data_IF_526587757758
#
_entry.id   IF_526587757758
#
_cell.length_a   1.000
_cell.length_b   1.000
_cell.length_c   1.000
_cell.angle_alpha   90.00
_cell.angle_beta   90.00
_cell.angle_gamma   90.00
#
_symmetry.space_group_name_H-M   'P 1'
#
loop_
_entity.id
_entity.type
_entity.pdbx_description
1 polymer ?
#
# COMPACT_ATOMS: atom_id res chain seq x y z
N UNK A 1 -6.14 32.51 -28.46
CA UNK A 1 -5.02 31.36 -27.90
C UNK A 1 -5.44 31.18 -25.96
N UNK A 2 -5.90 30.56 -26.10
CA UNK A 2 -6.71 30.19 -24.53
C UNK A 2 -5.54 29.16 -23.70
N UNK A 3 -4.71 30.70 -22.50
CA UNK A 3 -3.77 30.34 -21.19
C UNK A 3 -4.47 28.96 -20.43
N UNK A 4 -3.24 27.86 -20.94
CA UNK A 4 -3.87 26.87 -20.15
C UNK A 4 -3.11 27.29 -18.10
N UNK A 5 -4.39 27.57 -17.77
CA UNK A 5 -3.83 28.24 -16.17
C UNK A 5 -4.14 26.72 -15.42
N UNK A 6 -2.55 26.86 -14.81
CA UNK A 6 -2.09 25.57 -14.05
C UNK A 6 -2.61 25.92 -12.85
N UNK A 7 -3.43 24.82 -12.41
CA UNK A 7 -3.99 24.88 -11.01
C UNK A 7 -2.79 24.12 -10.03
N UNK A 8 -2.16 24.76 -9.56
CA UNK A 8 -0.93 24.41 -7.99
C UNK A 8 -2.08 24.37 -6.89
N UNK A 9 -2.45 23.31 -6.91
CA UNK A 9 -3.07 23.06 -5.44
C UNK A 9 -2.28 22.90 -4.43
N UNK A 10 -2.06 23.61 -3.27
CA UNK A 10 -0.90 23.55 -2.18
C UNK A 10 -1.85 23.37 -1.40
N UNK A 11 -1.49 22.02 -0.94
CA UNK A 11 -1.66 20.89 0.70
C UNK A 11 -1.60 21.82 1.92
N UNK A 12 -1.96 22.38 2.89
CA UNK A 12 -1.49 23.27 4.04
C UNK A 12 -1.72 22.00 5.22
N UNK A 13 -2.29 20.84 4.75
CA UNK A 13 -2.94 19.61 5.75
C UNK A 13 -3.16 18.60 5.04
N UNK A 14 -2.11 17.62 4.45
CA UNK A 14 -2.69 16.13 4.31
C UNK A 14 -3.77 15.90 4.35
N UNK A 15 -4.94 15.99 4.28
CA UNK A 15 -6.42 14.97 4.24
C UNK A 15 -6.10 14.30 3.50
N UNK A 16 -6.68 12.66 3.69
CA UNK A 16 -6.51 12.26 2.59
C UNK A 16 -7.39 12.06 1.93
N UNK A 17 -9.24 12.44 2.51
CA UNK A 17 -10.11 12.40 1.92
C UNK A 17 -10.59 13.39 1.02
N UNK A 18 -9.11 14.50 1.17
CA UNK A 18 -9.77 15.78 -0.02
C UNK A 18 -8.97 15.12 -1.12
N UNK A 19 -7.53 14.75 -0.49
CA UNK A 19 -6.56 14.22 -1.99
C UNK A 19 -7.08 13.23 -2.85
N UNK A 20 -7.82 12.05 -2.31
CA UNK A 20 -8.78 11.08 -3.16
C UNK A 20 -10.15 11.93 -4.03
N UNK A 21 -10.72 12.73 -3.14
CA UNK A 21 -11.60 13.51 -3.97
C UNK A 21 -11.34 14.23 -5.50
N UNK A 22 -9.85 14.73 -5.03
CA UNK A 22 -9.41 15.64 -6.46
C UNK A 22 -8.79 14.36 -7.63
N UNK A 23 -8.31 13.27 -7.10
CA UNK A 23 -7.73 12.14 -8.03
C UNK A 23 -9.50 11.59 -8.57
N UNK A 24 -10.57 12.34 -8.13
CA UNK A 24 -11.91 10.95 -8.35
C UNK A 24 -12.26 10.20 -7.72
N UNK A 25 -11.88 9.91 -6.80
CA UNK A 25 -12.29 8.86 -5.80
C UNK A 25 -13.03 9.10 -4.52
N UNK A 26 -14.49 8.93 -4.94
CA UNK A 26 -15.58 10.18 -4.71
C UNK A 26 -16.70 9.08 -3.78
N UNK A 27 -16.72 8.11 -4.47
CA UNK A 27 -18.06 7.11 -4.29
C UNK A 27 -17.21 5.54 -3.74
N UNK A 28 -17.61 4.92 -2.59
CA UNK A 28 -17.65 4.01 -1.57
C UNK A 28 -18.40 2.92 -2.15
N UNK A 29 -17.83 1.43 -2.28
CA UNK A 29 -19.38 0.15 -2.30
C UNK A 29 -20.00 0.34 -1.02
N UNK A 30 -19.52 0.75 0.00
CA UNK A 30 -20.19 0.69 1.37
C UNK A 30 -20.28 2.11 2.04
N UNK A 31 -21.11 2.79 1.38
CA UNK A 31 -21.49 4.41 1.29
C UNK A 31 -22.23 4.66 2.59
N UNK A 32 -23.44 3.42 2.62
CA UNK A 32 -24.30 3.56 4.05
C UNK A 32 -23.67 3.06 4.86
N UNK A 33 -22.42 2.69 5.21
CA UNK A 33 -21.55 2.25 6.15
C UNK A 33 -20.60 3.22 7.25
N UNK A 34 -20.65 3.86 8.60
CA UNK A 34 -19.64 4.58 9.14
C UNK A 34 -18.13 3.77 9.07
N UNK A 35 -17.27 4.65 8.36
CA UNK A 35 -15.45 4.37 8.42
C UNK A 35 -15.27 3.91 9.88
N UNK A 36 -14.19 2.89 10.09
CA UNK A 36 -13.39 3.13 11.28
C UNK A 36 -12.32 3.42 11.60
N UNK A 37 -11.89 4.51 11.95
CA UNK A 37 -10.38 4.81 12.40
C UNK A 37 -9.27 4.46 12.52
N UNK A 38 -8.56 4.34 12.28
CA UNK A 38 -7.04 3.27 12.37
C UNK A 38 -6.29 3.95 11.73
N UNK A 39 -5.26 3.53 12.22
CA UNK A 39 -3.72 3.76 12.03
C UNK A 39 -2.75 3.03 10.89
N UNK A 40 -2.70 3.35 9.42
CA UNK A 40 -2.17 2.38 8.59
C UNK A 40 -0.61 2.68 8.39
N UNK A 41 0.33 1.57 8.01
CA UNK A 41 1.51 1.84 7.66
C UNK A 41 2.42 2.45 8.88
N UNK A 42 2.09 2.00 10.17
CA UNK A 42 2.71 2.93 11.15
C UNK A 42 4.05 2.42 11.64
N UNK A 43 4.64 0.58 11.57
CA UNK A 43 5.74 0.41 10.90
C UNK A 43 5.48 -0.34 9.74
N UNK A 44 6.87 -1.26 8.77
CA UNK A 44 7.38 -1.58 7.95
C UNK A 44 5.85 -3.11 7.95
N UNK A 45 6.43 -4.03 8.92
CA UNK A 45 6.08 -4.88 9.02
C UNK A 45 4.46 -4.91 9.68
N UNK A 46 3.63 -3.96 9.58
CA UNK A 46 2.46 -3.75 9.54
C UNK A 46 1.48 -3.87 8.22
N UNK A 47 2.24 -3.88 7.00
CA UNK A 47 1.89 -3.50 5.89
C UNK A 47 3.18 -4.39 4.70
N UNK A 48 2.49 -5.50 4.18
CA UNK A 48 3.57 -6.38 3.69
C UNK A 48 3.10 -7.12 2.55
N UNK A 49 3.83 -6.82 1.12
CA UNK A 49 2.98 -6.93 -0.03
C UNK A 49 3.67 -8.65 -0.73
N UNK A 50 3.18 -8.94 -1.14
CA UNK A 50 3.47 -10.42 -2.39
C UNK A 50 2.96 -10.28 -3.65
N UNK A 51 4.22 -10.13 -4.33
CA UNK A 51 3.81 -10.26 -5.94
C UNK A 51 3.36 -11.47 -6.18
N UNK A 52 1.68 -11.49 -7.01
CA UNK A 52 1.32 -13.08 -7.63
C UNK A 52 2.08 -12.91 -9.16
N UNK A 53 2.75 -13.33 -9.61
CA UNK A 53 3.73 -13.11 -10.49
C UNK A 53 2.39 -13.67 -12.12
N UNK A 54 2.66 -13.10 -13.59
CA UNK A 54 1.55 -13.55 -14.16
C UNK A 54 1.35 -15.18 -14.78
N UNK A 55 2.73 -16.13 -14.08
CA UNK A 55 2.25 -17.44 -13.86
C UNK A 55 1.59 -18.04 -12.83
N UNK A 56 0.87 -16.99 -12.09
CA UNK A 56 -0.19 -17.08 -10.55
C UNK A 56 0.60 -17.76 -9.71
N UNK A 57 2.15 -17.92 -9.47
CA UNK A 57 2.72 -17.80 -8.35
C UNK A 57 3.52 -16.65 -7.66
N UNK A 58 3.47 -17.05 -6.41
CA UNK A 58 3.69 -16.14 -5.11
C UNK A 58 5.11 -15.44 -5.17
N UNK A 59 5.83 -14.43 -5.50
CA UNK A 59 6.94 -14.20 -5.22
C UNK A 59 7.73 -14.07 -4.16
N UNK A 60 8.77 -15.07 -3.70
CA UNK A 60 9.08 -15.45 -2.66
C UNK A 60 10.72 -15.03 -2.80
N UNK A 61 10.94 -14.31 -1.64
CA UNK A 61 12.98 -14.42 -1.52
C UNK A 61 13.55 -15.95 -1.32
N UNK A 62 13.73 -16.27 -2.28
CA UNK A 62 14.91 -17.39 -1.90
C UNK A 62 15.86 -17.28 -0.76
N UNK A 63 15.92 -17.11 0.21
CA UNK A 63 16.79 -17.49 1.19
C UNK A 63 17.53 -19.00 0.48
N UNK A 64 18.47 -18.96 0.63
CA UNK A 64 19.40 -19.84 0.38
C UNK A 64 20.38 -20.10 1.52
N UNK A 65 19.02 -20.29 2.16
CA UNK A 65 19.74 -21.18 3.89
C UNK A 65 19.88 -22.25 3.45
N UNK A 66 20.99 -23.00 3.21
CA UNK A 66 21.81 -24.43 3.85
C UNK A 66 21.28 -24.78 4.95
N UNK A 67 20.42 -25.66 5.13
CA UNK A 67 19.83 -25.60 6.62
C UNK A 67 20.99 -25.90 7.54
N UNK A 68 21.46 -25.64 8.09
CA UNK A 68 23.10 -25.62 8.92
C UNK A 68 22.33 -27.12 9.84
N UNK A 69 22.91 -28.29 9.54
CA UNK A 69 22.43 -29.47 9.85
C UNK A 69 23.59 -29.71 11.27
N UNK A 70 22.58 -29.59 12.40
CA UNK A 70 23.54 -29.76 13.70
C UNK A 70 22.71 -30.91 14.20
N UNK A 71 23.61 -31.60 13.82
CA UNK A 71 24.12 -33.19 13.75
C UNK A 71 25.38 -33.51 13.86
N UNK A 72 26.18 -33.72 13.53
CA UNK A 72 26.51 -34.79 15.10
C UNK A 72 28.01 -34.19 15.88
N UNK A 73 27.76 -34.27 17.03
CA UNK A 73 28.98 -34.67 18.29
C UNK A 73 28.54 -35.54 19.47
N UNK A 74 29.14 -37.00 19.43
CA UNK A 74 29.17 -38.44 20.24
C UNK A 74 29.37 -37.73 21.63
#
# INVERSE_FOLDING_TARGET
MDEKKEIIHTFNKNNEREVEKIVGIEVFSTSGIKGVQGTIKNRYKDFIVKEITYSGRVLEINEDYTPTSYSVET
#
